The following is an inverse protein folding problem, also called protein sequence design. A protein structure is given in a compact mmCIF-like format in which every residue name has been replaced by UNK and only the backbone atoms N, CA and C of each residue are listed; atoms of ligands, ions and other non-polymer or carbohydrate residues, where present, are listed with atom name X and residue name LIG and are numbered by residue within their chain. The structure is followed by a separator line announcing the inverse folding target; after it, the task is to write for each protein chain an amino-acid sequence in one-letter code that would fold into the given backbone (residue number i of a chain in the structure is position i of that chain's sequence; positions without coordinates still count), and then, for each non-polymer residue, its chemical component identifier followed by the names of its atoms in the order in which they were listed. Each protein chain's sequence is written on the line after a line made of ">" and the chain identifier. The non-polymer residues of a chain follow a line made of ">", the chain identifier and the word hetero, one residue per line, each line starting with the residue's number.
data_IF_178090504498
#
_entry.id   IF_178090504498
#
_cell.length_a   1.000
_cell.length_b   1.000
_cell.length_c   1.000
_cell.angle_alpha   90.00
_cell.angle_beta   90.00
_cell.angle_gamma   90.00
#
_symmetry.space_group_name_H-M   'P 1'
#
loop_
_entity.id
_entity.type
_entity.pdbx_description
1 polymer ?
#
# COMPACT_ATOMS: atom_id res chain seq x y z
N UNK A 1 9.32 -24.53 -5.91
CA UNK A 1 8.73 -23.43 -5.81
C UNK A 1 8.48 -22.03 -5.09
N UNK A 2 9.21 -21.31 -4.79
CA UNK A 2 8.74 -20.03 -3.54
C UNK A 2 7.91 -19.21 -4.26
N UNK A 3 6.77 -19.44 -4.11
CA UNK A 3 5.82 -17.94 -4.69
C UNK A 3 5.64 -17.41 -3.64
N UNK A 4 5.34 -15.94 -3.68
CA UNK A 4 5.04 -14.78 -2.69
C UNK A 4 3.08 -15.30 -2.39
N UNK A 5 2.71 -15.73 -1.19
CA UNK A 5 1.68 -16.19 -0.49
C UNK A 5 1.15 -14.61 0.04
N UNK A 6 -0.06 -14.62 -0.59
CA UNK A 6 -1.18 -13.44 0.05
C UNK A 6 -2.26 -14.11 0.97
N UNK A 7 -2.33 -13.83 2.44
CA UNK A 7 -2.81 -14.65 3.14
C UNK A 7 -3.62 -13.31 4.50
N UNK A 8 -4.99 -13.96 4.76
CA UNK A 8 -6.05 -13.08 4.93
C UNK A 8 -6.17 -13.29 6.96
N UNK A 9 -5.64 -12.88 7.63
CA UNK A 9 -5.74 -13.01 9.17
C UNK A 9 -7.32 -13.68 9.38
N UNK A 10 -8.09 -12.62 9.07
CA UNK A 10 -9.68 -12.95 9.28
C UNK A 10 -10.15 -13.53 8.51
N UNK A 11 -11.29 -14.45 9.21
CA UNK A 11 -12.44 -15.20 8.12
C UNK A 11 -12.59 -14.64 7.01
N UNK A 12 -13.18 -13.24 7.46
CA UNK A 12 -14.19 -11.94 6.66
C UNK A 12 -12.95 -11.37 6.32
N UNK A 13 -12.44 -10.56 5.47
CA UNK A 13 -11.76 -9.88 5.40
C UNK A 13 -12.15 -8.35 5.14
N UNK A 14 -12.24 -7.42 5.40
CA UNK A 14 -13.44 -5.90 4.82
C UNK A 14 -12.87 -5.82 3.62
N UNK A 15 -13.94 -4.75 3.10
CA UNK A 15 -14.02 -4.47 1.54
C UNK A 15 -12.30 -3.90 1.52
N UNK A 16 -11.80 -3.15 2.12
CA UNK A 16 -10.37 -2.67 2.04
C UNK A 16 -9.28 -4.09 1.76
N UNK A 17 -9.56 -4.73 2.83
CA UNK A 17 -8.33 -5.54 2.66
C UNK A 17 -8.50 -6.84 1.74
N UNK A 18 -9.65 -6.76 1.41
CA UNK A 18 -9.79 -7.63 0.26
C UNK A 18 -9.50 -7.38 -1.29
N UNK A 19 -9.22 -6.00 -1.59
CA UNK A 19 -9.33 -4.96 -2.47
C UNK A 19 -7.67 -4.88 -2.34
N UNK A 20 -7.12 -4.30 -0.83
CA UNK A 20 -5.62 -4.33 -1.25
C UNK A 20 -4.92 -5.66 -1.54
N UNK A 21 -5.37 -7.00 -0.82
CA UNK A 21 -4.59 -7.88 -0.64
C UNK A 21 -4.88 -8.87 -2.47
N UNK A 22 -6.09 -8.55 -3.09
CA UNK A 22 -6.19 -8.98 -4.22
C UNK A 22 -5.44 -8.19 -5.19
N UNK A 23 -4.86 -7.14 -5.25
CA UNK A 23 -4.15 -6.35 -5.92
C UNK A 23 -3.15 -6.23 -6.09
N UNK A 24 -2.67 -6.59 -4.54
CA UNK A 24 -0.87 -7.04 -4.36
C UNK A 24 -0.56 -8.32 -4.83
N UNK A 25 -1.78 -9.99 -4.81
CA UNK A 25 -1.65 -10.87 -5.47
C UNK A 25 -1.76 -10.82 -7.06
N UNK A 26 -2.15 -9.95 -7.28
CA UNK A 26 -2.41 -9.46 -9.12
C UNK A 26 -1.38 -9.28 -9.50
N UNK A 27 -0.73 -7.83 -8.99
CA UNK A 27 0.78 -7.48 -9.32
C UNK A 27 1.58 -8.12 -9.24
N UNK A 28 1.83 -9.01 -7.94
CA UNK A 28 2.64 -9.99 -7.94
C UNK A 28 2.98 -11.21 -9.26
N UNK A 29 1.63 -11.54 -9.97
CA UNK A 29 1.62 -12.44 -10.70
C UNK A 29 1.68 -11.81 -12.06
N UNK A 30 1.46 -10.46 -12.33
CA UNK A 30 1.57 -9.54 -13.42
C UNK A 30 3.70 -9.64 -13.55
N UNK A 31 3.68 -9.10 -12.19
CA UNK A 31 5.34 -8.67 -12.52
C UNK A 31 5.88 -9.50 -10.93
N UNK A 32 6.49 -10.43 -11.62
CA UNK A 32 7.31 -11.53 -10.61
C UNK A 32 8.38 -10.97 -10.25
N UNK A 33 8.72 -10.24 -10.64
CA UNK A 33 10.40 -9.57 -10.15
C UNK A 33 9.89 -8.27 -8.99
N UNK A 34 9.02 -7.82 -8.87
CA UNK A 34 8.11 -7.26 -7.82
C UNK A 34 8.57 -8.05 -6.31
N UNK A 35 8.97 -9.61 -6.48
CA UNK A 35 8.61 -9.62 -4.83
C UNK A 35 10.29 -9.72 -4.32
N UNK A 36 11.26 -9.29 -4.83
CA UNK A 36 12.38 -8.52 -4.46
C UNK A 36 11.91 -7.45 -3.91
N UNK A 37 10.33 -6.54 -3.92
CA UNK A 37 10.07 -5.63 -2.51
C UNK A 37 9.89 -5.70 -1.45
N UNK A 38 9.33 -7.36 -1.54
CA UNK A 38 9.17 -7.73 0.09
C UNK A 38 10.13 -8.22 1.16
N UNK A 39 10.09 -6.87 2.32
CA UNK A 39 11.05 -6.82 3.62
C UNK A 39 10.34 -6.75 4.31
N UNK A 40 10.74 -7.12 5.42
CA UNK A 40 10.23 -7.04 6.73
C UNK A 40 9.31 -5.45 7.32
N UNK A 41 8.24 -5.48 7.25
CA UNK A 41 7.74 -4.17 7.41
C UNK A 41 5.83 -4.45 7.78
N UNK A 42 5.24 -3.46 8.57
CA UNK A 42 3.61 -3.54 8.88
C UNK A 42 3.46 -2.00 8.70
N UNK A 43 2.26 -2.14 7.90
CA UNK A 43 1.89 -0.79 7.18
C UNK A 43 0.43 -0.95 7.12
N UNK A 44 -0.03 0.28 8.20
CA UNK A 44 -1.78 0.86 8.29
C UNK A 44 -2.22 1.24 6.66
N UNK A 45 -3.07 0.71 6.24
CA UNK A 45 -4.23 1.81 5.18
C UNK A 45 -5.29 2.09 5.68
N UNK A 46 -6.10 3.04 6.19
CA UNK A 46 -6.95 3.65 6.40
C UNK A 46 -8.14 4.88 5.23
N UNK A 47 -8.94 3.98 5.38
CA UNK A 47 -9.73 4.89 3.85
C UNK A 47 -10.91 5.35 5.15
N UNK A 48 -10.87 6.63 5.04
CA UNK A 48 -11.96 8.03 5.98
C UNK A 48 -13.20 7.63 5.64
N UNK A 49 -13.31 7.52 4.58
CA UNK A 49 -14.89 7.77 3.70
C UNK A 49 -15.58 6.48 4.02
N UNK A 50 -15.58 5.33 4.30
CA UNK A 50 -15.44 4.18 4.60
C UNK A 50 -15.36 3.59 5.59
N UNK A 51 -14.68 4.10 6.61
CA UNK A 51 -14.24 4.07 8.18
C UNK A 51 -14.07 2.18 8.12
N UNK A 52 -13.31 1.90 7.11
CA UNK A 52 -12.63 0.82 7.16
C UNK A 52 -11.02 1.12 7.24
N UNK A 53 -10.17 -0.01 7.70
CA UNK A 53 -8.73 0.10 8.09
C UNK A 53 -8.27 -1.51 7.23
N UNK A 54 -7.06 -1.65 6.75
CA UNK A 54 -6.58 -2.68 7.03
C UNK A 54 -5.07 -2.31 7.42
N UNK A 55 -4.92 -3.72 8.03
CA UNK A 55 -3.09 -3.51 7.96
C UNK A 55 -2.35 -4.82 7.21
N UNK A 56 -1.16 -4.50 6.48
CA UNK A 56 -0.34 -5.45 5.70
C UNK A 56 0.79 -5.48 6.89
N UNK A 57 1.14 -6.57 6.75
CA UNK A 57 2.11 -7.35 7.43
C UNK A 57 3.05 -7.63 6.34
N UNK A 58 4.24 -7.02 6.23
CA UNK A 58 4.75 -7.63 4.82
C UNK A 58 6.23 -8.53 5.10
N UNK A 59 6.68 -9.52 4.75
CA UNK A 59 7.48 -10.75 4.85
C UNK A 59 8.13 -11.01 3.48
N UNK A 60 8.92 -11.74 3.53
CA UNK A 60 9.93 -11.99 2.37
C UNK A 60 9.73 -12.68 1.46
N UNK A 61 8.39 -13.64 2.16
CA UNK A 61 7.60 -14.68 1.30
C UNK A 61 6.31 -15.00 1.15
N UNK A 62 5.75 -13.78 2.64
CA UNK A 62 4.54 -13.98 2.10
C UNK A 62 3.86 -11.92 2.84
N UNK A 63 2.58 -11.92 2.51
CA UNK A 63 1.52 -10.74 2.35
C UNK A 63 0.55 -11.21 3.40
N UNK A 64 0.42 -10.57 4.61
CA UNK A 64 -0.55 -11.02 6.01
C UNK A 64 -1.28 -9.61 5.70
N UNK A 65 -2.87 -10.20 5.45
CA UNK A 65 -3.58 -8.48 5.36
C UNK A 65 -4.51 -8.98 6.79
N UNK A 66 -4.51 -7.95 7.76
CA UNK A 66 -5.43 -8.02 8.46
C UNK A 66 -6.56 -7.11 8.92
N UNK A 67 -7.77 -7.08 8.79
CA UNK A 67 -8.79 -6.02 9.32
C UNK A 67 -8.42 -5.25 10.05
N UNK A 68 -8.40 -4.05 10.19
CA UNK A 68 -8.21 -3.09 11.35
C UNK A 68 -6.70 -2.78 11.06
N UNK A 69 -5.92 -1.97 12.10
CA UNK A 69 -5.04 -1.10 12.17
C UNK A 69 -4.01 -2.19 13.31
N UNK A 70 -3.19 -1.81 12.66
CA UNK A 70 -2.16 -2.92 13.58
C UNK A 70 -1.52 -2.34 15.31
N UNK A 71 -2.30 -1.45 15.88
CA UNK A 71 -2.16 -0.65 17.24
C UNK A 71 -1.03 -0.46 17.89
N UNK A 72 -0.37 0.36 17.18
CA UNK A 72 0.97 1.04 17.14
C UNK A 72 2.01 0.71 16.53
N UNK A 73 1.95 -0.73 15.66
CA UNK A 73 3.64 -1.55 15.65
C UNK A 73 3.36 -0.83 14.26
N UNK A 74 2.92 -0.33 13.57
CA UNK A 74 3.15 -0.25 11.74
C UNK A 74 4.01 1.08 11.99
N UNK A 75 4.65 0.30 11.07
CA UNK A 75 6.10 1.57 10.06
C UNK A 75 5.83 2.44 9.73
N UNK A 76 4.35 2.13 8.84
CA UNK A 76 3.65 3.45 7.99
C UNK A 76 2.33 3.43 8.13
N UNK A 77 1.64 4.35 8.10
CA UNK A 77 0.24 4.31 8.05
C UNK A 77 -0.22 5.71 7.24
N UNK A 78 -0.66 4.97 6.12
CA UNK A 78 -1.65 5.39 4.82
C UNK A 78 -3.08 6.45 5.50
N UNK A 79 -3.44 7.34 5.74
CA UNK A 79 -4.82 7.56 5.69
C UNK A 79 -5.42 9.09 4.92
N UNK A 80 -6.35 8.23 3.85
CA UNK A 80 -7.06 9.09 2.93
C UNK A 80 -8.31 8.17 2.49
N UNK A 81 -9.23 8.63 1.60
CA UNK A 81 -10.22 8.71 1.31
C UNK A 81 -10.08 7.80 0.14
N UNK A 82 -11.45 6.51 0.18
CA UNK A 82 -11.01 5.46 -0.96
C UNK A 82 -10.32 5.44 -2.36
N UNK A 83 -11.17 6.79 -2.66
CA UNK A 83 -11.01 7.42 -3.83
C UNK A 83 -9.37 7.74 -4.57
N UNK A 84 -8.57 8.35 -2.80
CA UNK A 84 -7.54 8.86 -3.29
C UNK A 84 -6.46 7.71 -3.02
N UNK A 85 -6.82 6.73 -2.48
CA UNK A 85 -6.32 5.57 -2.44
C UNK A 85 -6.14 4.47 -3.93
N UNK A 86 -7.22 4.42 -4.34
CA UNK A 86 -6.97 3.94 -5.67
C UNK A 86 -6.18 4.67 -6.79
N UNK A 87 -6.12 6.35 -7.11
CA UNK A 87 -5.62 7.10 -7.41
C UNK A 87 -4.15 6.95 -7.08
N UNK A 88 -3.49 6.79 -5.64
CA UNK A 88 -2.24 6.56 -5.71
C UNK A 88 -1.95 5.06 -6.11
N UNK A 89 -2.36 4.23 -6.16
CA UNK A 89 -2.04 3.10 -6.89
C UNK A 89 -2.19 3.32 -8.57
N UNK A 90 -2.76 3.82 -9.32
CA UNK A 90 -2.87 4.29 -10.55
C UNK A 90 -1.85 5.09 -10.95
N UNK A 91 -0.97 5.80 -9.80
CA UNK A 91 -0.05 7.02 -10.45
C UNK A 91 0.98 6.45 -11.05
N UNK A 92 1.33 7.12 -12.14
CA UNK A 92 2.90 6.61 -12.59
C UNK A 92 4.05 6.94 -11.28
N UNK A 93 4.72 6.02 -11.12
CA UNK A 93 5.91 6.27 -10.09
C UNK A 93 7.32 6.41 -10.60
N UNK A 94 8.19 7.00 -10.17
CA UNK A 94 9.95 7.11 -10.40
C UNK A 94 10.61 6.75 -8.93
N UNK A 95 10.96 5.96 -8.95
CA UNK A 95 12.14 5.29 -8.16
C UNK A 95 10.94 5.13 -7.22
N UNK A 96 9.52 4.38 -7.18
CA UNK A 96 8.87 4.59 -6.15
C UNK A 96 8.44 5.65 -5.47
N UNK A 97 8.10 6.51 -6.39
CA UNK A 97 7.58 8.08 -5.80
C UNK A 97 6.71 8.29 -6.87
N UNK A 98 5.71 9.39 -6.37
CA UNK A 98 4.67 9.66 -8.08
C UNK A 98 5.31 10.60 -8.47
N UNK A 99 5.73 10.26 -10.30
CA UNK A 99 6.18 10.76 -11.07
C UNK A 99 5.39 12.47 -11.64
N UNK A 100 6.05 13.16 -10.82
CA UNK A 100 5.59 14.68 -10.69
C UNK A 100 5.70 15.28 -12.34
N UNK A 101 6.66 14.56 -13.21
CA UNK A 101 6.06 15.13 -14.68
C UNK A 101 5.31 14.43 -15.24
N UNK A 102 4.23 13.30 -14.65
CA UNK A 102 3.27 13.37 -15.07
C UNK A 102 1.89 13.77 -14.37
N UNK A 103 1.16 14.10 -14.94
CA UNK A 103 -0.19 14.97 -14.29
C UNK A 103 -0.56 14.23 -13.09
N UNK A 104 -0.91 13.16 -13.24
CA UNK A 104 -1.17 12.20 -12.08
C UNK A 104 -0.57 12.24 -10.75
N UNK A 105 0.53 11.94 -11.09
CA UNK A 105 2.23 12.22 -10.24
C UNK A 105 1.64 13.59 -9.43
N UNK A 106 1.55 14.71 -10.13
CA UNK A 106 1.53 16.18 -9.80
C UNK A 106 0.24 16.64 -8.82
N UNK A 107 -1.04 15.72 -9.24
CA UNK A 107 -2.23 15.63 -8.29
C UNK A 107 -2.06 14.82 -7.44
N UNK A 108 -1.13 13.67 -7.55
CA UNK A 108 -0.92 12.88 -6.10
C UNK A 108 0.01 13.34 -4.96
N UNK A 109 0.87 14.32 -5.52
CA UNK A 109 2.15 14.95 -4.59
C UNK A 109 0.97 16.43 -4.08
N UNK A 110 0.38 16.74 -4.73
CA UNK A 110 -0.71 17.87 -4.34
C UNK A 110 -1.54 17.55 -2.98
N UNK A 111 -2.26 16.13 -3.27
CA UNK A 111 -3.11 15.69 -2.49
C UNK A 111 -2.21 15.16 -1.04
N UNK A 112 -1.28 14.62 -1.23
CA UNK A 112 0.03 15.12 0.25
C UNK A 112 0.36 16.39 0.44
N UNK A 113 0.67 17.32 -0.01
CA UNK A 113 0.80 18.32 0.46
C UNK A 113 0.11 18.96 1.03
N UNK A 114 -1.44 18.80 0.71
CA UNK A 114 -2.80 19.69 1.70
C UNK A 114 -3.49 18.67 2.42
N UNK A 115 -2.31 17.81 2.69
CA UNK A 115 -2.69 16.69 3.54
C UNK A 115 -4.18 16.21 3.50
N UNK A 116 -4.96 15.61 2.02
CA UNK A 116 -5.89 14.57 2.09
C UNK A 116 -5.49 13.30 1.79
N UNK A 117 -4.14 13.12 1.57
CA UNK A 117 -3.15 12.19 1.58
C UNK A 117 -2.22 11.75 2.98
N UNK A 118 -2.78 11.33 3.76
CA UNK A 118 -1.66 11.63 5.19
C UNK A 118 -1.12 10.19 5.45
N UNK A 119 0.28 10.71 5.06
CA UNK A 119 1.64 9.48 5.60
C UNK A 119 2.19 9.36 6.55
N UNK A 120 1.85 8.85 7.52
CA UNK A 120 2.88 8.85 9.11
C UNK A 120 3.73 7.84 9.04
N UNK A 121 5.03 8.51 9.60
CA UNK A 121 6.02 7.66 8.94
C UNK A 121 7.10 7.51 7.74
N UNK A 122 6.46 8.22 6.83
CA UNK A 122 7.43 8.42 5.83
C UNK A 122 8.88 9.04 5.83
N UNK A 123 9.26 9.32 6.74
CA UNK A 123 10.78 10.27 7.21
C UNK A 123 11.40 9.26 7.76
N UNK A 124 10.67 8.29 8.46
CA UNK A 124 11.86 7.38 9.01
C UNK A 124 11.80 6.00 8.16
N UNK A 125 10.83 5.66 7.60
CA UNK A 125 11.01 4.31 6.92
C UNK A 125 10.81 4.93 5.35
N UNK A 126 11.28 6.15 4.35
CA UNK A 126 10.89 6.10 3.01
C UNK A 126 10.91 4.69 1.88
N UNK A 127 12.29 4.42 2.24
CA UNK A 127 12.33 2.71 1.54
C UNK A 127 11.11 2.01 1.77
N UNK A 128 10.33 1.76 2.67
CA UNK A 128 9.34 1.11 3.08
C UNK A 128 7.87 1.50 1.96
N UNK A 129 8.11 3.17 1.93
CA UNK A 129 7.20 3.51 1.78
C UNK A 129 7.02 3.63 -0.02
N UNK A 130 8.67 3.66 -0.69
CA UNK A 130 8.91 3.34 -1.75
C UNK A 130 8.09 1.53 -2.54
N UNK A 131 8.59 0.75 -1.34
CA UNK A 131 8.67 -0.63 -1.95
C UNK A 131 7.11 -0.69 -1.84
N UNK A 132 5.81 -0.63 -0.89
CA UNK A 132 5.35 -0.64 -0.26
C UNK A 132 4.38 0.16 -2.21
N UNK A 133 4.24 1.48 -2.28
CA UNK A 133 3.91 2.22 -3.97
C UNK A 133 4.23 1.21 -5.01
N UNK A 134 5.56 0.75 -5.01
CA UNK A 134 5.76 -0.42 -6.25
C UNK A 134 4.75 -1.44 -6.53
N UNK A 135 4.99 -2.06 -4.76
CA UNK A 135 3.82 -3.52 -4.85
C UNK A 135 2.43 -3.12 -5.09
N UNK A 136 1.81 -1.75 -5.15
CA UNK A 136 0.44 -1.41 -5.26
C UNK A 136 0.00 -1.13 -6.60
N UNK A 137 1.41 -0.66 -7.23
CA UNK A 137 1.45 -0.04 -8.87
C UNK A 137 0.71 -0.81 -9.47
N UNK A 138 -0.65 -0.19 -10.17
CA UNK A 138 -0.68 -0.67 -11.46
C UNK A 138 -0.43 -0.54 -12.85
N UNK A 139 0.49 0.18 -12.53
CA UNK A 139 0.96 0.72 -13.96
C UNK A 139 2.77 0.53 -13.71
#
# INVERSE_FOLDING_TARGET
>A
MTGVRVTYVDAEPNGLAAMVGGLIEANLERHPDRRGLLRPAVVDLVAIDADVATSLQLDRSEVRVANGIANGRAHLRLTADSIALVELAATPLRLGFPDVFHPEGRAVTRKVLGREIRIEGLLRHPLTMSRLSRLLSVV
#
